data_IF_326161168970
#
_entry.id   IF_326161168970
#
_cell.length_a   1.000
_cell.length_b   1.000
_cell.length_c   1.000
_cell.angle_alpha   90.00
_cell.angle_beta   90.00
_cell.angle_gamma   90.00
#
_symmetry.space_group_name_H-M   'P 1'
#
loop_
_entity.id
_entity.type
_entity.pdbx_description
1 polymer ?
#
# COMPACT_ATOMS: atom_id res chain seq x y z
N UNK A 1 23.19 10.88 -1.78
CA UNK A 1 22.56 9.10 -2.42
C UNK A 1 22.42 9.74 -3.26
N UNK A 2 21.81 9.06 -4.35
CA UNK A 2 21.07 9.42 -5.40
C UNK A 2 19.22 8.47 -5.21
N UNK A 3 18.60 9.39 -5.61
CA UNK A 3 17.28 9.40 -5.84
C UNK A 3 16.40 8.56 -6.71
N UNK A 4 15.89 7.50 -7.19
CA UNK A 4 14.88 7.50 -7.95
C UNK A 4 13.69 6.89 -8.39
N UNK A 5 12.77 6.94 -9.13
CA UNK A 5 11.53 6.64 -9.33
C UNK A 5 11.11 5.25 -8.59
N UNK A 6 10.04 5.82 -7.38
CA UNK A 6 9.59 4.22 -6.65
C UNK A 6 8.84 3.89 -7.75
N UNK A 7 8.57 2.34 -8.16
CA UNK A 7 8.22 1.42 -9.21
C UNK A 7 6.90 0.85 -8.92
N UNK A 8 6.74 0.87 -7.34
CA UNK A 8 5.72 -0.18 -6.80
C UNK A 8 4.80 0.67 -5.87
N UNK A 9 4.87 2.03 -6.43
CA UNK A 9 3.35 2.95 -6.00
C UNK A 9 1.91 2.52 -6.89
N UNK A 10 1.52 2.02 -5.68
CA UNK A 10 -0.34 1.60 -6.36
C UNK A 10 -1.17 2.47 -6.26
N UNK A 11 -1.17 3.29 -5.11
CA UNK A 11 -2.09 4.39 -4.89
C UNK A 11 -1.31 5.53 -4.46
N UNK A 12 -2.41 6.58 -4.05
CA UNK A 12 -1.97 8.03 -3.37
C UNK A 12 -1.98 8.83 -5.00
N UNK A 13 -1.67 10.28 -4.13
CA UNK A 13 -1.50 11.23 -5.22
C UNK A 13 -0.09 12.06 -5.87
N UNK A 14 0.48 11.66 -4.45
CA UNK A 14 1.86 12.59 -4.51
C UNK A 14 3.43 11.47 -5.09
N UNK A 15 4.25 11.94 -5.78
CA UNK A 15 4.76 10.75 -6.11
C UNK A 15 5.92 10.55 -5.09
N UNK A 16 6.53 9.16 -5.40
CA UNK A 16 7.14 8.57 -4.50
C UNK A 16 8.38 8.61 -5.25
N UNK A 17 9.66 8.72 -4.09
CA UNK A 17 11.05 8.34 -4.43
C UNK A 17 11.17 7.29 -3.91
N UNK A 18 12.44 6.70 -4.38
CA UNK A 18 13.52 5.63 -3.59
C UNK A 18 14.78 6.18 -3.46
N UNK A 19 15.43 5.55 -2.08
CA UNK A 19 16.95 5.15 -2.38
C UNK A 19 16.97 4.66 -1.04
N UNK A 20 17.97 3.51 -1.53
CA UNK A 20 19.13 2.74 -0.30
C UNK A 20 18.10 2.08 0.93
N UNK A 21 16.59 1.80 0.23
CA UNK A 21 16.20 0.93 1.27
C UNK A 21 14.99 1.60 1.52
N UNK A 22 14.47 3.07 1.55
CA UNK A 22 13.56 3.72 1.61
C UNK A 22 12.89 4.30 0.85
N UNK A 23 11.75 5.06 0.94
CA UNK A 23 10.79 5.50 0.12
C UNK A 23 10.80 7.04 0.75
N UNK A 24 11.03 7.60 -0.26
CA UNK A 24 11.04 9.23 0.40
C UNK A 24 9.88 9.82 -0.06
N UNK A 25 8.76 10.41 0.45
CA UNK A 25 7.89 11.14 0.63
C UNK A 25 7.73 12.80 0.84
N UNK A 26 7.16 13.58 -0.20
CA UNK A 26 7.20 14.77 -0.16
C UNK A 26 7.01 15.41 1.35
N UNK A 27 7.53 15.48 2.18
CA UNK A 27 7.04 16.42 3.84
C UNK A 27 5.96 16.94 3.49
N UNK A 28 5.42 16.48 4.73
CA UNK A 28 3.52 17.12 5.04
C UNK A 28 4.03 16.54 6.64
N UNK A 29 4.07 18.25 7.35
CA UNK A 29 4.31 18.13 8.62
C UNK A 29 3.89 17.64 9.56
N UNK A 30 2.17 17.43 9.43
CA UNK A 30 1.32 16.58 10.52
C UNK A 30 1.73 15.32 9.90
N UNK A 31 2.23 14.26 9.05
CA UNK A 31 2.39 12.87 8.71
C UNK A 31 3.94 12.99 9.57
N UNK A 32 4.77 14.14 9.59
CA UNK A 32 6.07 14.08 9.88
C UNK A 32 5.80 13.68 11.26
N UNK A 33 5.00 14.75 12.64
CA UNK A 33 4.98 14.70 13.16
C UNK A 33 4.05 13.70 14.03
N UNK A 34 3.50 13.02 13.06
CA UNK A 34 2.39 11.89 13.21
C UNK A 34 3.44 10.42 13.99
N UNK A 35 4.65 10.45 12.86
CA UNK A 35 5.44 9.65 12.65
C UNK A 35 6.38 9.64 14.15
N UNK A 36 6.63 10.81 14.59
CA UNK A 36 7.50 10.91 15.78
C UNK A 36 6.96 10.44 16.66
N UNK A 37 5.49 11.34 17.12
CA UNK A 37 4.62 11.14 18.18
C UNK A 37 3.93 9.91 18.85
N UNK A 38 3.26 9.32 17.11
CA UNK A 38 2.21 8.04 17.70
C UNK A 38 3.04 7.07 19.11
N UNK A 39 2.23 6.58 19.93
CA UNK A 39 2.58 5.01 20.47
C UNK A 39 3.17 4.23 19.90
N UNK A 40 3.90 3.57 20.95
CA UNK A 40 4.60 2.45 20.37
C UNK A 40 3.45 1.25 19.95
N UNK A 41 1.91 0.99 20.29
CA UNK A 41 1.52 -0.01 20.30
C UNK A 41 0.72 0.43 18.39
N UNK A 42 0.83 1.30 17.91
CA UNK A 42 0.70 1.66 16.86
C UNK A 42 1.49 1.61 15.53
N UNK A 43 2.74 2.12 16.29
CA UNK A 43 4.07 2.04 15.62
C UNK A 43 4.72 1.22 15.14
N UNK A 44 4.29 -0.53 15.49
CA UNK A 44 4.88 -1.22 15.42
C UNK A 44 3.73 -2.28 13.73
N UNK A 45 3.08 -1.23 13.47
CA UNK A 45 2.07 -1.47 12.31
C UNK A 45 2.25 -0.25 11.50
N UNK A 46 3.33 0.31 11.36
CA UNK A 46 3.63 1.69 10.60
C UNK A 46 4.90 1.38 10.42
N UNK A 47 5.45 1.82 8.33
CA UNK A 47 6.63 1.94 8.06
C UNK A 47 7.34 2.32 8.90
N UNK A 48 8.65 1.89 9.15
CA UNK A 48 9.72 2.69 10.50
C UNK A 48 10.47 4.30 9.71
N UNK A 49 10.00 5.40 10.54
CA UNK A 49 10.54 6.44 10.48
C UNK A 49 11.88 7.07 10.46
N UNK A 50 12.49 7.04 9.03
CA UNK A 50 13.87 7.46 9.09
C UNK A 50 14.21 8.77 9.39
N UNK A 51 13.57 9.66 9.54
CA UNK A 51 14.21 11.11 9.29
C UNK A 51 13.57 11.55 8.00
N UNK A 52 14.28 12.94 7.84
CA UNK A 52 13.66 13.97 7.04
C UNK A 52 14.90 14.19 5.92
N UNK A 53 14.94 14.03 4.73
CA UNK A 53 16.12 14.56 3.55
C UNK A 53 15.83 15.77 2.86
N UNK A 54 17.17 16.95 2.54
CA UNK A 54 16.78 17.75 1.22
C UNK A 54 17.58 17.12 0.02
N UNK A 55 15.94 17.37 -1.04
CA UNK A 55 15.98 16.35 -2.20
C UNK A 55 16.56 17.76 -2.94
N UNK A 56 17.46 17.79 -3.79
CA UNK A 56 17.64 18.62 -4.76
C UNK A 56 17.75 17.97 -6.30
N UNK A 57 17.38 18.85 -7.55
CA UNK A 57 17.09 18.25 -9.01
C UNK A 57 18.18 18.91 -9.15
N UNK A 58 19.59 18.42 -10.59
CA UNK A 58 20.51 18.67 -10.81
C UNK A 58 20.41 18.10 -12.70
N UNK A 59 20.41 18.80 -13.55
CA UNK A 59 20.45 17.89 -15.00
C UNK A 59 22.14 18.30 -15.41
N UNK A 60 22.34 17.39 -16.56
CA UNK A 60 23.63 17.23 -16.51
C UNK A 60 23.46 17.61 -18.22
N UNK A 61 24.92 17.38 -18.87
CA UNK A 61 25.03 17.81 -20.33
C UNK A 61 24.33 17.12 -21.07
N UNK A 62 24.07 16.01 -21.22
CA UNK A 62 23.16 15.03 -21.82
C UNK A 62 21.71 15.11 -21.58
N UNK A 63 21.20 15.77 -20.37
CA UNK A 63 19.90 16.48 -20.13
C UNK A 63 18.83 15.39 -19.19
N UNK A 64 20.15 14.60 -18.52
CA UNK A 64 19.69 13.53 -17.82
C UNK A 64 19.10 14.48 -16.20
N UNK A 65 18.33 13.80 -15.71
CA UNK A 65 18.06 14.26 -14.51
C UNK A 65 18.42 13.66 -13.13
N UNK A 66 19.31 13.82 -12.31
CA UNK A 66 19.49 13.48 -10.84
C UNK A 66 19.08 13.90 -10.22
N UNK A 67 18.64 13.30 -8.93
CA UNK A 67 17.55 13.34 -7.65
C UNK A 67 18.74 13.22 -6.66
N UNK A 68 19.56 14.39 -5.65
CA UNK A 68 20.21 13.99 -4.89
C UNK A 68 20.18 14.53 -3.35
N UNK A 69 20.47 13.62 -2.73
CA UNK A 69 20.59 14.07 -1.11
C UNK A 69 21.99 14.45 -0.30
N UNK A 70 21.98 15.00 0.46
CA UNK A 70 23.25 15.66 1.28
C UNK A 70 23.77 14.87 1.87
N UNK A 71 22.90 14.18 2.53
CA UNK A 71 22.89 13.02 3.86
C UNK A 71 23.07 11.67 3.47
N UNK A 72 23.98 10.64 4.35
CA UNK A 72 24.25 9.12 3.60
C UNK A 72 23.24 9.13 4.80
N UNK A 73 22.60 7.83 4.57
CA UNK A 73 21.76 7.26 5.61
C UNK A 73 22.31 6.03 5.44
N UNK A 74 22.13 5.02 7.14
CA UNK A 74 22.77 3.83 7.27
C UNK A 74 21.84 3.16 8.31
N UNK A 75 20.56 3.34 8.26
CA UNK A 75 19.38 2.73 9.30
C UNK A 75 19.20 1.51 9.01
N UNK A 76 19.30 1.27 7.58
CA UNK A 76 18.70 -0.02 6.46
C UNK A 76 20.19 -0.64 5.99
N UNK A 77 20.08 -2.05 5.96
CA UNK A 77 21.43 -2.32 5.48
C UNK A 77 20.74 -2.20 3.99
N UNK A 78 22.48 -1.92 3.17
CA UNK A 78 22.31 -1.13 1.92
C UNK A 78 21.40 -2.67 1.33
N UNK A 79 20.05 -2.47 0.73
CA UNK A 79 20.18 -3.18 -0.31
C UNK A 79 21.01 -4.35 -0.81
N UNK A 80 21.59 -5.51 -0.59
CA UNK A 80 22.87 -6.28 -1.00
C UNK A 80 22.98 -6.07 -2.84
N UNK A 81 23.76 -5.22 -3.16
CA UNK A 81 23.69 -4.58 -4.07
C UNK A 81 23.18 -5.40 -5.20
N UNK A 82 21.89 -5.18 -5.31
CA UNK A 82 21.24 -6.14 -5.92
C UNK A 82 21.67 -6.14 -7.87
N UNK A 83 22.35 -7.08 -8.20
CA UNK A 83 22.75 -6.90 -9.89
C UNK A 83 21.61 -5.97 -10.69
N UNK A 84 20.48 -5.83 -10.16
CA UNK A 84 18.99 -5.51 -10.65
C UNK A 84 18.63 -3.97 -10.39
N UNK A 85 19.67 -3.13 -9.86
CA UNK A 85 19.12 -2.14 -10.01
C UNK A 85 19.72 -1.07 -11.13
N UNK A 86 20.03 -2.22 -12.07
CA UNK A 86 19.68 -1.86 -13.59
C UNK A 86 17.72 -1.23 -14.23
N UNK A 87 17.37 -1.26 -12.72
CA UNK A 87 16.24 -1.31 -13.22
C UNK A 87 15.30 0.25 -12.65
N UNK A 88 16.25 1.29 -12.03
CA UNK A 88 15.42 1.84 -11.44
C UNK A 88 14.67 2.58 -12.37
N UNK A 89 13.92 3.41 -12.01
CA UNK A 89 13.14 4.99 -12.67
C UNK A 89 13.63 5.81 -12.76
N UNK A 90 14.48 6.59 -13.93
CA UNK A 90 15.19 7.63 -14.31
C UNK A 90 14.22 8.70 -14.68
N UNK A 91 14.54 9.82 -14.45
CA UNK A 91 14.08 10.99 -15.21
C UNK A 91 15.07 11.73 -16.34
N UNK A 92 14.28 12.14 -16.79
CA UNK A 92 14.86 13.36 -18.24
C UNK A 92 13.99 14.33 -18.67
N UNK A 93 14.83 15.55 -19.05
CA UNK A 93 13.85 16.57 -19.50
C UNK A 93 13.97 16.47 -21.00
N UNK A 94 12.68 16.57 -21.37
CA UNK A 94 11.90 16.32 -22.70
C UNK A 94 11.72 17.68 -23.34
N UNK A 95 11.22 17.66 -24.34
CA UNK A 95 11.69 18.71 -25.19
C UNK A 95 10.30 19.77 -24.90
N UNK A 96 10.83 21.15 -24.28
CA UNK A 96 10.00 21.80 -23.74
C UNK A 96 10.22 22.26 -22.62
N UNK A 97 11.25 21.06 -21.95
CA UNK A 97 11.08 21.48 -20.70
C UNK A 97 10.65 20.86 -19.29
N UNK A 98 9.83 19.72 -19.82
CA UNK A 98 9.44 18.63 -19.06
C UNK A 98 9.79 17.61 -18.99
N UNK A 99 9.34 17.21 -17.52
CA UNK A 99 10.16 15.85 -17.04
C UNK A 99 9.42 14.83 -17.28
N UNK A 100 10.21 13.86 -18.11
CA UNK A 100 9.96 12.72 -18.91
C UNK A 100 10.52 11.33 -17.78
N UNK A 101 9.96 10.67 -17.39
CA UNK A 101 10.20 9.30 -17.29
C UNK A 101 10.74 7.98 -18.48
N UNK A 102 12.33 8.01 -18.39
CA UNK A 102 12.81 6.96 -19.22
C UNK A 102 12.03 5.65 -18.60
N UNK A 103 11.53 4.61 -19.23
CA UNK A 103 10.99 3.34 -19.19
C UNK A 103 11.58 2.89 -20.01
N UNK A 104 12.59 1.71 -19.51
CA UNK A 104 12.37 0.36 -20.20
C UNK A 104 11.91 -0.74 -20.52
N UNK A 105 10.73 -0.33 -19.44
CA UNK A 105 9.92 -1.48 -19.36
C UNK A 105 8.10 -0.88 -19.58
N UNK A 106 7.00 -1.63 -19.64
CA UNK A 106 5.70 -1.22 -19.12
C UNK A 106 5.45 -1.07 -17.52
N UNK A 107 5.72 -0.13 -17.56
CA UNK A 107 5.71 0.18 -16.17
C UNK A 107 4.28 0.85 -15.47
N UNK A 108 3.87 0.84 -14.05
CA UNK A 108 2.51 1.21 -13.55
C UNK A 108 2.65 3.25 -14.31
N UNK A 109 1.77 3.06 -15.37
CA UNK A 109 1.47 4.42 -16.09
C UNK A 109 0.94 5.48 -14.84
N UNK A 110 0.37 5.08 -13.62
CA UNK A 110 -0.11 6.22 -12.85
C UNK A 110 1.03 6.56 -11.96
N UNK A 111 2.01 5.86 -11.33
CA UNK A 111 3.33 6.12 -10.93
C UNK A 111 3.97 7.06 -11.48
N UNK A 112 4.39 6.68 -12.37
CA UNK A 112 5.41 7.51 -13.56
C UNK A 112 4.93 9.19 -13.88
N UNK A 113 3.10 8.99 -13.98
CA UNK A 113 1.89 10.54 -13.81
C UNK A 113 2.88 11.26 -12.64
N UNK A 114 2.40 10.43 -11.40
CA UNK A 114 2.83 10.90 -10.42
C UNK A 114 4.15 11.72 -10.11
N UNK A 115 5.46 11.17 -10.69
CA UNK A 115 6.67 10.92 -9.77
C UNK A 115 7.07 12.20 -11.40
N UNK A 116 6.84 12.03 -11.94
CA UNK A 116 7.23 13.41 -12.85
C UNK A 116 7.09 14.49 -12.82
N UNK A 117 5.68 14.88 -11.53
CA UNK A 117 5.01 16.17 -11.30
C UNK A 117 6.11 16.29 -10.35
N UNK A 118 6.32 15.68 -9.52
CA UNK A 118 7.19 15.97 -8.07
C UNK A 118 8.47 16.05 -8.44
N UNK A 119 9.05 15.30 -9.47
CA UNK A 119 10.51 15.84 -10.35
C UNK A 119 10.31 16.88 -11.02
N UNK A 120 9.08 17.49 -11.48
CA UNK A 120 9.31 18.89 -12.40
C UNK A 120 9.25 19.92 -11.39
N UNK A 121 8.89 19.72 -9.93
CA UNK A 121 8.81 20.35 -8.73
C UNK A 121 9.78 20.98 -8.34
N UNK A 122 10.91 19.72 -8.28
CA UNK A 122 11.89 19.57 -8.03
C UNK A 122 12.95 20.46 -8.85
N UNK A 123 12.89 20.23 -10.09
CA UNK A 123 13.77 20.78 -11.56
C UNK A 123 13.04 22.53 -11.17
N UNK A 124 12.07 23.39 -10.74
CA UNK A 124 11.64 24.43 -10.65
C UNK A 124 11.98 25.33 -9.58
N UNK A 125 12.17 24.41 -8.36
CA UNK A 125 12.16 24.85 -7.11
C UNK A 125 13.74 24.57 -6.64
N UNK A 126 14.61 23.69 -7.29
CA UNK A 126 16.20 23.33 -6.93
C UNK A 126 15.85 22.54 -6.07
N UNK A 127 15.28 22.41 -4.49
CA UNK A 127 15.25 21.66 -3.73
C UNK A 127 13.98 21.66 -2.97
N UNK A 128 13.87 20.30 -2.48
CA UNK A 128 12.26 20.41 -1.50
C UNK A 128 13.28 19.08 -0.22
N UNK A 129 11.92 18.93 0.61
CA UNK A 129 12.14 18.31 1.88
C UNK A 129 11.40 17.15 1.95
N UNK A 130 11.53 15.54 2.17
CA UNK A 130 11.00 14.49 1.82
C UNK A 130 11.14 13.95 3.59
N UNK A 131 10.14 13.31 3.86
CA UNK A 131 10.37 12.47 4.99
C UNK A 131 10.82 10.90 3.93
N UNK A 132 11.62 10.44 5.14
CA UNK A 132 11.88 8.76 4.69
C UNK A 132 11.48 7.95 5.70
N UNK A 133 10.79 7.09 5.09
CA UNK A 133 10.14 5.92 5.56
C UNK A 133 11.27 4.50 4.77
N UNK A 134 10.79 3.29 5.82
CA UNK A 134 11.36 2.13 5.21
C UNK A 134 10.27 1.48 3.98
N UNK A 135 11.15 1.17 3.12
CA UNK A 135 10.43 0.51 1.98
C UNK A 135 10.20 -0.58 2.31
N UNK A 136 9.02 -0.95 2.60
CA UNK A 136 8.53 -2.47 3.10
C UNK A 136 8.89 -3.50 2.02
N UNK A 137 8.56 -3.07 0.56
CA UNK A 137 8.98 -4.13 -0.35
C UNK A 137 10.69 -4.11 -0.80
N UNK A 138 11.27 -3.34 0.12
CA UNK A 138 12.54 -3.12 -1.18
C UNK A 138 13.17 -4.23 -1.13
N UNK A 139 13.05 -5.73 -0.78
CA UNK A 139 13.75 -6.99 -0.53
C UNK A 139 12.88 -7.77 -1.39
N UNK A 140 11.93 -7.46 -2.24
CA UNK A 140 10.70 -8.04 -3.01
C UNK A 140 11.31 -7.84 -4.50
N UNK A 141 11.20 -9.25 -5.03
CA UNK A 141 11.50 -9.33 -6.33
C UNK A 141 10.59 -8.89 -7.47
N UNK A 142 9.23 -9.49 -6.80
CA UNK A 142 7.73 -9.31 -7.69
C UNK A 142 7.06 -8.95 -6.20
N UNK A 143 6.71 -7.63 -6.07
CA UNK A 143 6.08 -6.99 -5.02
C UNK A 143 4.78 -7.37 -5.59
N UNK A 144 3.86 -8.29 -4.97
CA UNK A 144 2.31 -7.86 -4.89
C UNK A 144 1.56 -7.14 -3.89
N UNK A 145 1.17 -5.80 -4.21
CA UNK A 145 0.35 -5.29 -3.02
C UNK A 145 -0.67 -4.78 -3.20
N UNK A 146 -1.61 -4.57 -2.05
CA UNK A 146 -2.83 -4.42 -1.93
C UNK A 146 -2.88 -2.96 -1.10
N UNK A 147 -3.23 -2.12 -1.70
CA UNK A 147 -3.68 -0.11 -0.80
C UNK A 147 -5.09 -0.30 -0.41
N UNK A 148 -5.77 -0.42 0.46
CA UNK A 148 -6.94 -0.21 1.43
C UNK A 148 -7.28 0.96 2.25
N UNK A 149 -8.13 1.85 1.48
CA UNK A 149 -7.96 3.33 2.36
C UNK A 149 -9.18 2.73 3.38
N UNK A 150 -9.04 3.01 4.60
CA UNK A 150 -10.10 2.74 5.66
C UNK A 150 -10.57 4.08 6.60
N UNK A 151 -11.66 3.52 6.96
CA UNK A 151 -12.29 4.47 7.72
C UNK A 151 -14.06 5.15 7.36
N UNK A 152 -14.64 4.94 7.65
CA UNK A 152 -16.30 5.60 7.03
C UNK A 152 -16.18 7.32 6.75
N UNK A 153 -15.43 7.88 8.00
CA UNK A 153 -14.95 8.82 7.64
C UNK A 153 -13.36 9.31 6.96
N UNK A 154 -13.34 10.46 5.77
CA UNK A 154 -11.81 10.55 5.38
C UNK A 154 -11.46 12.40 5.44
N UNK A 155 -12.29 12.90 6.00
CA UNK A 155 -12.01 13.90 6.48
C UNK A 155 -10.86 14.17 7.75
N UNK A 156 -9.96 14.85 7.96
CA UNK A 156 -9.52 15.72 9.26
C UNK A 156 -10.36 16.87 9.87
N UNK A 157 -9.66 16.99 10.73
CA UNK A 157 -10.41 17.95 11.46
C UNK A 157 -9.80 19.71 10.78
N UNK A 158 -9.04 19.47 9.89
CA UNK A 158 -8.22 20.36 9.11
C UNK A 158 -8.32 21.08 7.88
N UNK A 159 -9.89 19.70 7.76
CA UNK A 159 -10.30 19.52 6.02
C UNK A 159 -11.29 21.53 5.94
N UNK A 160 -10.99 22.01 4.63
CA UNK A 160 -11.43 23.08 4.57
C UNK A 160 -12.66 22.43 3.96
N UNK A 161 -13.89 23.24 4.00
CA UNK A 161 -15.41 23.13 3.46
C UNK A 161 -15.48 22.06 2.45
N UNK A 162 -14.63 22.54 1.09
CA UNK A 162 -14.61 22.27 -0.35
C UNK A 162 -13.53 20.72 -0.20
N UNK A 163 -12.36 20.55 0.82
CA UNK A 163 -11.64 19.06 0.92
C UNK A 163 -13.05 18.56 1.50
N UNK A 164 -13.27 19.23 2.77
CA UNK A 164 -14.23 18.10 3.05
C UNK A 164 -15.47 17.43 2.21
N UNK A 165 -16.42 18.20 1.20
CA UNK A 165 -17.12 17.68 0.56
C UNK A 165 -16.77 16.91 -0.16
N UNK A 166 -15.62 17.29 -1.11
CA UNK A 166 -14.61 16.03 -2.30
C UNK A 166 -14.54 14.60 -1.07
N UNK A 167 -14.05 14.61 0.07
CA UNK A 167 -14.28 13.51 0.67
C UNK A 167 -15.20 12.32 0.80
N UNK A 168 -16.39 13.25 1.35
CA UNK A 168 -17.73 12.60 1.74
C UNK A 168 -18.10 12.52 0.89
N UNK A 169 -18.29 13.30 -0.48
CA UNK A 169 -18.62 12.58 -1.89
C UNK A 169 -18.14 10.77 -1.93
N UNK A 170 -16.99 11.18 -2.23
CA UNK A 170 -15.74 9.97 -2.28
C UNK A 170 -16.19 8.66 -1.41
N UNK A 171 -16.69 8.71 -0.13
CA UNK A 171 -17.27 7.88 1.02
C UNK A 171 -18.57 7.09 0.60
N UNK A 172 -19.54 8.02 0.23
CA UNK A 172 -20.80 7.81 0.30
C UNK A 172 -20.95 7.26 -1.58
N UNK A 173 -20.00 7.03 -2.33
CA UNK A 173 -19.98 6.59 -3.31
C UNK A 173 -19.15 5.07 -3.80
N UNK A 174 -18.46 5.17 -2.71
CA UNK A 174 -17.76 3.85 -2.55
C UNK A 174 -18.02 2.77 -1.17
N UNK A 175 -17.36 2.25 -1.50
CA UNK A 175 -17.65 0.89 -0.56
C UNK A 175 -17.31 1.49 1.32
N UNK A 176 -16.52 2.68 1.29
CA UNK A 176 -15.90 3.23 2.76
C UNK A 176 -17.39 3.59 3.54
N UNK A 177 -18.38 3.66 2.80
CA UNK A 177 -19.66 4.58 3.78
C UNK A 177 -20.28 2.89 4.16
N UNK A 178 -19.99 1.74 3.81
CA UNK A 178 -20.75 0.78 4.05
C UNK A 178 -19.86 -0.32 4.96
N UNK A 179 -18.54 -0.29 4.38
CA UNK A 179 -17.72 -1.79 4.90
C UNK A 179 -16.58 -0.92 5.63
N UNK A 180 -16.63 0.76 5.83
CA UNK A 180 -15.63 1.13 6.31
C UNK A 180 -14.16 0.91 5.58
N UNK A 181 -14.24 0.63 4.39
CA UNK A 181 -13.36 0.37 3.39
C UNK A 181 -13.55 0.40 2.54
N UNK A 182 -12.08 1.00 1.32
CA UNK A 182 -12.10 0.58 -0.08
C UNK A 182 -10.93 0.69 -0.74
N UNK A 183 -10.77 0.04 -2.17
CA UNK A 183 -9.81 -0.68 -2.68
C UNK A 183 -9.48 0.85 -3.20
N UNK A 184 -8.18 1.08 -2.98
CA UNK A 184 -6.99 2.47 -3.88
C UNK A 184 -6.13 2.16 -4.51
N UNK A 185 -5.89 0.78 -4.38
CA UNK A 185 -4.27 0.53 -5.42
C UNK A 185 -4.64 -1.17 -5.26
N UNK A 186 -4.20 -1.56 -6.54
CA UNK A 186 -3.67 -3.05 -6.31
C UNK A 186 -2.83 -3.29 -7.26
N UNK A 187 -1.95 -4.74 -7.08
CA UNK A 187 -0.45 -4.99 -8.25
C UNK A 187 -0.67 -6.15 -7.89
N UNK A 188 -0.89 -7.31 -8.93
CA UNK A 188 -0.71 -8.38 -8.87
C UNK A 188 0.46 -9.39 -9.73
N UNK A 189 1.56 -9.81 -9.55
CA UNK A 189 2.44 -10.36 -10.49
C UNK A 189 1.74 -11.95 -10.87
N UNK A 190 1.53 -11.95 -12.33
CA UNK A 190 1.03 -13.14 -12.90
C UNK A 190 2.43 -13.63 -12.93
N UNK A 191 2.78 -15.11 -12.35
CA UNK A 191 4.08 -15.86 -13.11
C UNK A 191 4.40 -16.50 -14.48
N UNK A 192 3.36 -17.10 -14.71
CA UNK A 192 2.81 -17.86 -16.18
C UNK A 192 2.51 -16.94 -16.83
N UNK A 193 2.48 -15.73 -17.05
CA UNK A 193 2.42 -15.20 -18.03
C UNK A 193 3.69 -13.52 -17.72
N UNK A 194 4.28 -13.78 -16.97
CA UNK A 194 5.22 -12.64 -16.20
C UNK A 194 4.86 -11.02 -16.26
N UNK A 195 3.46 -11.20 -16.07
CA UNK A 195 2.93 -9.73 -16.28
C UNK A 195 2.59 -9.43 -15.07
N UNK A 196 2.15 -7.94 -14.85
CA UNK A 196 1.36 -7.28 -13.87
C UNK A 196 -0.18 -6.91 -14.39
N UNK A 197 -1.14 -7.74 -13.23
CA UNK A 197 -2.10 -6.52 -13.28
C UNK A 197 -2.53 -5.75 -12.25
N UNK A 198 -3.78 -4.42 -12.80
CA UNK A 198 -3.24 -3.36 -11.75
C UNK A 198 -5.07 -3.12 -12.05
N UNK A 199 -5.45 -2.41 -10.16
CA UNK A 199 -6.78 -1.82 -10.11
C UNK A 199 -6.62 -1.08 -9.71
N UNK A 200 -7.03 0.68 -10.28
CA UNK A 200 -6.42 1.99 -9.98
C UNK A 200 -7.45 2.29 -8.81
N UNK A 201 -7.56 3.39 -8.49
CA UNK A 201 -8.37 4.30 -7.56
C UNK A 201 -9.55 4.54 -8.16
N UNK A 202 -9.80 4.41 -9.79
CA UNK A 202 -11.15 4.80 -10.40
C UNK A 202 -12.04 3.64 -10.64
N UNK A 203 -11.45 2.63 -10.85
CA UNK A 203 -11.64 1.06 -10.56
C UNK A 203 -12.03 1.10 -9.17
N UNK A 204 -11.36 1.00 -8.27
CA UNK A 204 -11.68 0.77 -7.09
C UNK A 204 -12.62 1.55 -6.16
N UNK A 205 -12.90 2.85 -6.92
CA UNK A 205 -14.13 3.74 -6.43
C UNK A 205 -15.09 2.98 -7.25
N UNK A 206 -15.08 2.25 -7.95
CA UNK A 206 -16.53 1.85 -8.87
C UNK A 206 -17.10 0.35 -8.65
N UNK A 207 -16.20 0.03 -7.58
CA UNK A 207 -16.33 -1.82 -7.65
C UNK A 207 -17.72 -1.58 -6.08
N UNK A 208 -18.75 -2.48 -6.24
CA UNK A 208 -19.46 -2.62 -5.26
C UNK A 208 -18.88 -3.74 -3.76
N UNK A 209 -20.06 -4.25 -2.98
CA UNK A 209 -19.69 -4.92 -1.77
C UNK A 209 -18.84 -6.50 -2.40
N UNK A 210 -19.73 -6.89 -3.30
CA UNK A 210 -19.41 -7.87 -3.70
C UNK A 210 -18.00 -8.13 -4.73
N UNK A 211 -17.95 -7.31 -5.16
CA UNK A 211 -16.62 -7.38 -6.23
C UNK A 211 -15.99 -7.20 -5.51
N UNK A 212 -16.01 -6.05 -4.28
CA UNK A 212 -14.34 -6.01 -3.69
C UNK A 212 -14.29 -7.25 -2.69
N UNK A 213 -15.00 -7.84 -2.17
CA UNK A 213 -14.98 -9.57 -1.78
C UNK A 213 -14.18 -10.08 -2.87
N UNK A 214 -14.66 -10.24 -4.24
CA UNK A 214 -14.09 -11.05 -4.83
C UNK A 214 -12.73 -10.35 -5.31
N UNK A 215 -12.57 -9.45 -5.26
CA UNK A 215 -11.02 -8.75 -5.87
C UNK A 215 -9.91 -9.38 -4.00
N UNK A 216 -10.87 -9.14 -2.79
CA UNK A 216 -9.76 -9.65 -1.72
C UNK A 216 -9.80 -11.01 -1.82
N UNK A 217 -10.26 -11.98 -1.86
CA UNK A 217 -10.39 -13.68 -2.58
C UNK A 217 -9.64 -13.59 -3.65
N UNK A 218 -9.42 -12.52 -4.37
CA UNK A 218 -8.70 -12.65 -5.47
C UNK A 218 -7.00 -12.85 -5.08
N UNK A 219 -6.98 -11.54 -4.23
CA UNK A 219 -5.48 -11.34 -3.65
C UNK A 219 -4.99 -12.33 -3.05
N UNK A 220 -6.35 -13.07 -2.07
CA UNK A 220 -5.60 -14.20 -1.08
C UNK A 220 -5.36 -15.43 -2.46
N UNK A 221 -5.68 -15.71 -3.21
CA UNK A 221 -5.41 -16.84 -4.21
C UNK A 221 -3.86 -16.75 -4.75
N UNK A 222 -3.37 -15.18 -4.80
CA UNK A 222 -1.91 -15.05 -5.00
C UNK A 222 -1.29 -15.07 -3.87
N UNK A 223 -1.66 -14.88 -2.79
CA UNK A 223 -1.08 -14.60 -1.56
C UNK A 223 -0.85 -16.25 -0.82
N UNK A 224 -1.34 -17.16 -1.93
CA UNK A 224 -1.43 -18.32 -0.61
C UNK A 224 -1.78 -18.71 0.72
N UNK A 225 -2.05 -19.84 1.07
CA UNK A 225 -2.64 -20.02 1.96
C UNK A 225 -2.03 -19.91 3.56
N UNK A 226 -0.76 -19.52 3.73
CA UNK A 226 0.27 -19.98 4.72
C UNK A 226 0.19 -18.43 5.07
N UNK A 227 0.71 -17.62 4.32
CA UNK A 227 0.52 -16.05 4.33
C UNK A 227 -0.87 -15.36 4.48
N UNK A 228 -1.66 -16.02 3.90
CA UNK A 228 -3.55 -15.96 4.42
C UNK A 228 -3.57 -15.95 5.46
N UNK A 229 -3.46 -16.83 6.09
CA UNK A 229 -3.53 -17.27 7.37
C UNK A 229 -2.31 -15.96 8.51
N UNK A 230 -1.07 -15.47 7.92
CA UNK A 230 -0.15 -14.73 8.47
C UNK A 230 -0.79 -13.19 8.59
N UNK A 231 -1.17 -13.25 7.38
CA UNK A 231 -2.58 -11.66 7.18
C UNK A 231 -3.61 -11.38 8.27
N UNK A 232 -4.50 -12.65 8.28
CA UNK A 232 -5.24 -12.71 9.16
C UNK A 232 -4.98 -12.64 10.68
N UNK A 233 -3.93 -13.06 10.74
CA UNK A 233 -3.44 -12.89 12.60
C UNK A 233 -2.82 -11.51 12.54
N UNK A 234 -1.95 -10.76 11.47
CA UNK A 234 -1.79 -9.63 11.68
C UNK A 234 -2.68 -7.84 12.07
N UNK A 235 -3.96 -8.85 10.91
CA UNK A 235 -5.14 -7.64 10.88
C UNK A 235 -6.03 -7.99 12.03
N UNK A 236 -5.84 -8.95 13.14
CA UNK A 236 -6.61 -9.03 14.10
C UNK A 236 -5.69 -8.40 15.37
N UNK A 237 -4.48 -8.02 15.19
CA UNK A 237 -3.67 -7.48 16.21
C UNK A 237 -3.96 -6.62 16.08
N UNK A 238 -3.47 -5.84 14.66
CA UNK A 238 -3.88 -4.68 14.74
C UNK A 238 -5.11 -3.91 15.18
N UNK A 239 -6.37 -4.71 14.17
CA UNK A 239 -7.48 -4.45 15.62
C UNK A 239 -7.65 -4.48 16.98
N UNK A 240 -7.05 -5.45 17.76
CA UNK A 240 -6.49 -5.16 19.01
C UNK A 240 -5.52 -4.01 19.40
N UNK A 241 -4.79 -3.65 19.23
CA UNK A 241 -4.06 -2.69 18.87
C UNK A 241 -4.93 -1.03 18.98
N UNK A 242 -5.81 -1.00 18.06
CA UNK A 242 -6.39 0.25 17.58
C UNK A 242 -7.64 0.26 18.41
N UNK A 243 -8.17 -1.00 19.39
CA UNK A 243 -9.04 -1.07 20.47
C UNK A 243 -8.12 -0.22 21.72
N UNK A 244 -7.57 -0.74 22.04
CA UNK A 244 -6.29 -0.19 22.86
C UNK A 244 -5.54 1.42 22.59
N UNK A 245 -6.30 1.94 21.38
CA UNK A 245 -5.66 3.37 21.20
C UNK A 245 -7.23 4.54 21.32
N UNK A 246 -7.23 4.35 22.17
CA UNK A 246 -8.91 5.26 22.49
C UNK A 246 -7.76 6.95 22.03
N UNK A 247 -8.90 8.05 21.51
CA UNK A 247 -8.32 8.81 20.61
C UNK A 247 -7.74 8.93 19.93
N UNK A 248 -7.12 8.09 19.33
CA UNK A 248 -6.83 8.20 17.44
C UNK A 248 -7.79 7.91 16.26
N UNK A 249 -7.58 8.68 15.83
CA UNK A 249 -8.11 9.00 14.67
C UNK A 249 -7.72 8.70 13.07
N UNK A 250 -8.03 7.89 12.34
CA UNK A 250 -6.77 7.60 11.25
C UNK A 250 -7.30 7.71 9.74
N UNK A 251 -8.00 9.36 9.89
CA UNK A 251 -8.40 9.80 8.67
C UNK A 251 -7.87 9.51 7.68
N UNK A 252 -8.22 9.48 6.34
CA UNK A 252 -7.63 9.38 4.81
C UNK A 252 -6.24 8.52 4.79
N UNK A 253 -6.31 7.53 5.89
CA UNK A 253 -5.38 6.39 5.92
C UNK A 253 -5.61 5.15 5.26
N UNK A 254 -4.56 4.38 5.04
CA UNK A 254 -4.61 2.92 4.95
C UNK A 254 -4.35 2.02 5.10
N UNK A 255 -4.60 0.77 4.91
CA UNK A 255 -4.03 -0.56 5.35
C UNK A 255 -3.54 -1.18 4.32
N UNK A 256 -1.89 -0.89 3.75
CA UNK A 256 -0.79 -1.51 2.97
C UNK A 256 -0.85 -3.17 3.13
N UNK A 257 -1.17 -3.37 2.65
CA UNK A 257 -0.64 -5.16 2.30
C UNK A 257 0.26 -5.85 1.10
N UNK A 258 1.72 -6.31 1.16
CA UNK A 258 2.34 -6.58 0.50
C UNK A 258 2.89 -7.85 0.80
N UNK A 259 3.45 -8.77 -0.25
CA UNK A 259 4.39 -9.89 -0.36
C UNK A 259 4.52 -10.37 -1.87
N UNK A 260 6.21 -10.75 -1.38
CA UNK A 260 6.67 -11.13 -2.77
C UNK A 260 6.44 -12.71 -3.57
N UNK A 261 5.81 -12.25 -4.65
CA UNK A 261 5.47 -13.47 -5.90
C UNK A 261 6.80 -14.19 -6.20
N UNK A 262 7.73 -14.05 -6.07
CA UNK A 262 9.32 -14.80 -6.22
C UNK A 262 9.67 -15.81 -4.93
N UNK A 263 8.74 -15.52 -3.93
CA UNK A 263 9.05 -16.23 -2.55
C UNK A 263 8.21 -17.56 -2.49
N UNK A 264 8.38 -18.28 -1.83
CA UNK A 264 7.71 -19.93 -1.41
C UNK A 264 6.54 -19.40 -0.97
N UNK A 265 5.07 -19.52 -0.76
CA UNK A 265 3.93 -19.39 0.34
C UNK A 265 4.68 -19.96 1.86
N UNK A 266 5.40 -19.21 2.62
CA UNK A 266 5.48 -19.44 3.87
C UNK A 266 4.68 -18.47 5.17
N UNK A 267 5.17 -18.94 6.76
CA UNK A 267 4.37 -18.22 7.55
C UNK A 267 4.98 -17.89 8.69
N UNK A 268 6.81 -17.40 7.80
CA UNK A 268 7.36 -16.56 8.31
C UNK A 268 6.86 -15.02 8.67
N UNK A 269 7.70 -14.59 10.10
CA UNK A 269 6.89 -13.04 9.84
C UNK A 269 6.91 -11.99 9.26
N UNK A 270 8.31 -12.39 8.01
CA UNK A 270 8.51 -11.54 6.75
C UNK A 270 7.59 -11.63 5.37
N UNK A 271 6.87 -12.92 5.71
CA UNK A 271 6.49 -13.50 4.33
C UNK A 271 5.05 -12.35 3.61
N UNK A 272 4.68 -11.66 4.68
CA UNK A 272 3.97 -10.51 4.29
C UNK A 272 3.79 -9.43 5.59
N UNK A 273 3.71 -8.41 4.41
CA UNK A 273 3.68 -6.71 5.38
C UNK A 273 2.05 -6.16 5.45
N UNK A 274 2.17 -5.89 6.44
CA UNK A 274 0.69 -5.40 6.98
C UNK A 274 0.60 -4.20 7.55
N UNK A 275 0.90 -2.94 7.25
CA UNK A 275 1.13 -1.95 7.76
C UNK A 275 0.35 -0.39 7.70
N UNK A 276 0.18 0.37 8.24
CA UNK A 276 -1.01 1.56 8.54
C UNK A 276 -0.21 2.76 7.64
N UNK A 277 -0.34 3.31 6.82
CA UNK A 277 0.28 4.27 5.68
C UNK A 277 -0.65 5.44 5.83
N UNK A 278 -0.30 6.45 5.13
CA UNK A 278 -0.48 8.09 5.11
C UNK A 278 -1.79 8.59 6.14
N UNK A 279 -0.59 9.13 7.19
CA UNK A 279 -1.21 9.88 8.54
C UNK A 279 -1.11 11.11 7.97
N UNK A 280 -1.39 11.78 7.05
CA UNK A 280 -1.24 13.39 7.01
C UNK A 280 -2.65 13.96 7.43
N UNK A 281 -3.69 13.08 7.73
CA UNK A 281 -4.89 13.54 8.00
C UNK A 281 -5.56 12.35 9.63
N UNK A 282 -4.20 11.91 9.75
CA UNK A 282 -4.82 11.36 11.42
C UNK A 282 -4.67 11.90 12.63
N UNK A 283 -5.00 11.65 14.12
CA UNK A 283 -4.96 12.57 14.67
C UNK A 283 -4.96 11.87 16.40
N UNK A 284 -4.44 12.33 17.25
CA UNK A 284 -5.06 11.30 18.87
C UNK A 284 -5.45 12.35 19.49
N UNK A 285 -5.82 12.18 21.04
CA UNK A 285 -5.40 13.06 22.01
C UNK A 285 -4.35 13.82 21.98
N UNK A 286 -4.41 15.25 21.97
CA UNK A 286 -3.43 16.77 22.06
C UNK A 286 -2.87 16.68 20.83
N UNK A 287 -2.54 15.89 19.66
CA UNK A 287 -2.10 16.27 18.15
C UNK A 287 -2.78 17.17 17.87
N UNK A 288 -1.98 18.41 17.84
CA UNK A 288 -2.39 20.12 17.11
C UNK A 288 -3.26 20.17 17.80
N UNK A 289 -4.09 21.04 17.80
CA UNK A 289 -5.42 21.81 17.57
C UNK A 289 -6.67 21.04 17.59
N UNK A 290 -6.63 19.97 16.90
CA UNK A 290 -7.26 18.83 16.25
C UNK A 290 -8.35 18.73 17.82
N UNK A 291 -9.98 18.17 16.93
CA UNK A 291 -10.50 17.73 18.12
C UNK A 291 -10.22 16.94 19.20
N UNK A 292 -10.58 16.21 20.38
CA UNK A 292 -10.08 15.09 21.18
C UNK A 292 -11.83 14.52 21.04
N UNK A 293 -11.23 13.31 20.77
CA UNK A 293 -12.15 11.89 20.14
C UNK A 293 -12.23 10.92 21.62
N UNK A 294 -13.58 10.48 22.08
CA UNK A 294 -13.51 9.39 22.93
C UNK A 294 -13.48 8.16 22.06
N UNK A 295 -13.08 6.61 22.85
CA UNK A 295 -13.14 5.71 22.18
C UNK A 295 -12.03 5.18 21.26
N UNK A 296 -12.19 4.32 20.74
CA UNK A 296 -11.58 3.80 19.76
C UNK A 296 -12.22 4.07 17.85
N UNK A 297 -11.76 4.44 16.79
CA UNK A 297 -11.78 4.34 15.72
C UNK A 297 -12.64 3.78 15.04
N UNK A 298 -14.21 3.53 15.60
CA UNK A 298 -14.77 2.68 14.63
C UNK A 298 -15.33 2.55 13.15
N UNK A 299 -15.20 3.96 12.68
CA UNK A 299 -14.67 3.40 11.05
C UNK A 299 -13.74 2.95 11.04
N UNK A 300 -12.34 3.10 11.74
CA UNK A 300 -11.30 1.85 10.80
C UNK A 300 -11.52 0.55 11.07
N UNK A 301 -12.39 0.26 12.51
CA UNK A 301 -12.53 -1.40 13.15
C UNK A 301 -13.59 -1.51 12.16
N UNK A 302 -14.44 -1.11 11.75
CA UNK A 302 -15.81 -1.50 10.60
C UNK A 302 -14.90 -1.80 9.36
N UNK A 303 -13.90 -1.26 8.91
CA UNK A 303 -12.82 -1.46 7.72
C UNK A 303 -12.29 -2.78 8.01
N UNK A 304 -11.43 -2.91 9.37
CA UNK A 304 -10.66 -3.94 9.51
C UNK A 304 -11.47 -5.30 9.40
N UNK A 305 -12.58 -5.22 10.30
CA UNK A 305 -13.84 -6.36 10.29
C UNK A 305 -14.39 -6.77 9.07
N UNK A 306 -14.36 -5.49 8.16
CA UNK A 306 -15.06 -5.82 6.55
C UNK A 306 -14.07 -6.96 5.75
N UNK A 307 -12.59 -6.31 6.12
CA UNK A 307 -11.37 -6.98 5.47
C UNK A 307 -11.32 -8.48 5.73
N UNK A 308 -11.49 -8.90 7.14
CA UNK A 308 -11.28 -10.56 7.48
C UNK A 308 -12.54 -11.35 7.22
N UNK A 309 -13.59 -10.62 7.22
CA UNK A 309 -14.69 -10.95 6.72
C UNK A 309 -14.89 -11.07 5.20
N UNK A 310 -14.02 -10.51 4.00
CA UNK A 310 -13.88 -10.67 3.02
C UNK A 310 -12.77 -11.42 2.51
N UNK A 311 -11.69 -11.75 3.12
CA UNK A 311 -10.52 -12.75 2.91
C UNK A 311 -11.18 -14.04 3.65
N UNK A 312 -11.92 -14.42 4.48
CA UNK A 312 -11.76 -15.37 5.12
C UNK A 312 -13.33 -16.43 4.34
N UNK A 313 -13.33 -16.66 3.72
CA UNK A 313 -13.87 -18.11 2.70
C UNK A 313 -14.23 -19.42 3.80
N UNK A 314 -15.42 -19.01 4.45
CA UNK A 314 -16.00 -20.60 4.49
C UNK A 314 -15.60 -21.60 3.08
N UNK A 315 -15.00 -23.04 3.62
CA UNK A 315 -14.53 -24.00 2.34
C UNK A 315 -15.70 -23.57 1.30
N UNK A 316 -15.74 -23.37 0.21
CA UNK A 316 -16.90 -23.41 -0.92
C UNK A 316 -17.10 -24.88 -1.12
N UNK A 317 -18.65 -25.44 -0.20
CA UNK A 317 -19.24 -26.17 -0.10
C UNK A 317 -19.13 -27.15 -1.90
N UNK A 318 -18.65 -26.38 -2.55
CA UNK A 318 -18.34 -26.52 -4.21
C UNK A 318 -17.02 -27.30 -4.81
N UNK A 319 -16.02 -27.70 -3.18
CA UNK A 319 -14.83 -28.40 -3.27
C UNK A 319 -15.21 -30.00 -2.80
N UNK A 320 -16.02 -30.03 -2.46
CA UNK A 320 -16.77 -31.39 -1.40
C UNK A 320 -17.52 -32.03 -2.24
N UNK A 321 -18.12 -31.40 -3.45
CA UNK A 321 -18.82 -31.95 -4.43
C UNK A 321 -18.50 -32.60 -5.42
N UNK A 322 -16.96 -32.21 -5.95
CA UNK A 322 -16.34 -32.82 -6.87
C UNK A 322 -15.56 -34.05 -6.21
N UNK A 323 -15.16 -34.18 -5.10
CA UNK A 323 -14.27 -35.17 -4.22
C UNK A 323 -15.74 -36.64 -4.18
N UNK A 324 -17.02 -36.34 -3.69
CA UNK A 324 -17.85 -37.38 -3.32
C UNK A 324 -18.83 -37.35 -4.74
N UNK A 325 -18.18 -36.77 -5.82
CA UNK A 325 -18.89 -37.92 -7.45
C UNK A 325 -18.01 -38.69 -7.53
N UNK A 326 -16.68 -38.22 -7.72
CA UNK A 326 -15.62 -39.20 -7.49
C UNK A 326 -15.42 -40.75 -6.78
N UNK A 327 -15.95 -40.67 -5.60
CA UNK A 327 -16.28 -41.27 -4.94
C UNK A 327 -16.96 -42.32 -5.01
N UNK A 328 -18.38 -42.08 -5.47
CA UNK A 328 -19.45 -42.63 -5.85
C UNK A 328 -19.43 -43.27 -7.35
N UNK A 329 -18.32 -43.05 -7.95
CA UNK A 329 -18.38 -43.75 -9.18
C UNK A 329 -17.33 -44.99 -9.27
N UNK A 330 -16.17 -45.36 -8.05
CA UNK A 330 -16.15 -46.43 -7.92
C UNK A 330 -16.03 -47.55 -6.43
N UNK A 331 -17.58 -47.40 -6.30
CA UNK A 331 -18.00 -48.56 -5.57
C UNK A 331 -19.64 -48.96 -6.31
N UNK A 332 -19.76 -50.11 -7.12
CA UNK A 332 -20.55 -50.82 -7.51
C UNK A 332 -19.89 -52.13 -8.74
N UNK A 333 -20.77 -53.30 -8.34
CA UNK A 333 -20.23 -54.43 -7.94
C UNK A 333 -19.46 -55.96 -8.35
N UNK A 334 -18.86 -56.38 -8.36
CA UNK A 334 -18.40 -57.48 -8.37
C UNK A 334 -18.97 -58.93 -7.40
N UNK A 335 -20.10 -59.29 -8.00
CA UNK A 335 -20.90 -60.40 -8.03
C UNK A 335 -21.59 -60.97 -9.57
N UNK A 336 -20.80 -62.34 -9.84
CA UNK A 336 -21.24 -63.64 -10.82
C UNK A 336 -21.67 -64.30 -10.16
N UNK A 337 -22.89 -64.97 -10.07
CA UNK A 337 -23.62 -66.08 -9.27
C UNK A 337 -22.71 -67.21 -10.36
N UNK A 338 -22.68 -68.17 -10.07
CA UNK A 338 -22.42 -69.78 -10.54
C UNK A 338 -23.72 -70.50 -10.30
#
# INVERSE_FOLDING_TARGET
MELTGFRHQVGGHFGLLQCAGHVAKPINRREMEFYELMGDNIRQFAPEYCGQVRVCATVDEDGDLHLVTDSPLLCHPEPSICRKDAMAMSFRVGKGGRVEVDLDKPSNHWAATCQSKVVQKLLEGSCSRFILLENVVASYSRPCILDLKIGTRQHGDDASESKRHRQLRKCRESTSATLGVRMVGMQLYESKTKSYSFVDKQEGRRIDQTQFRAYMQKFIRYCGNSRAAKLRQRLRALREALLDAPGYRFFSSSILVAFDSDTQDSNSEDAIRVMMIDFAHSTFTGFFNDSVYDGPDDGCLLGIDSILTAIDVAPSALQHQTVLTAIMQHQEPGLKEV
#
